data_IF_846956113813
#
_entry.id   IF_846956113813
#
_cell.length_a   1.000
_cell.length_b   1.000
_cell.length_c   1.000
_cell.angle_alpha   90.00
_cell.angle_beta   90.00
_cell.angle_gamma   90.00
#
_symmetry.space_group_name_H-M   'P 1'
#
loop_
_entity.id
_entity.type
_entity.pdbx_description
1 polymer ?
#
# COMPACT_ATOMS: atom_id res chain seq x y z
N UNK A 1 -7.50 6.71 9.42
CA UNK A 1 -6.39 6.23 9.97
C UNK A 1 -6.91 5.33 11.08
N UNK A 2 -5.92 4.37 11.98
CA UNK A 2 -6.35 2.88 12.61
C UNK A 2 -4.86 3.06 13.68
N UNK A 3 -4.80 2.80 15.16
CA UNK A 3 -3.93 2.48 16.02
C UNK A 3 -2.91 4.08 15.73
N UNK A 4 -3.08 5.43 15.31
CA UNK A 4 -2.27 6.42 14.83
C UNK A 4 -1.48 6.29 13.43
N UNK A 5 -2.02 4.59 12.90
CA UNK A 5 -1.66 4.86 11.39
C UNK A 5 -2.40 5.23 10.05
N UNK A 6 -1.57 6.54 9.39
CA UNK A 6 -2.84 7.03 8.70
C UNK A 6 -2.42 6.44 7.64
N UNK A 7 -3.84 6.19 6.93
CA UNK A 7 -3.75 5.93 4.92
C UNK A 7 -3.76 6.83 4.01
N UNK A 8 -3.22 6.95 3.46
CA UNK A 8 -3.32 7.76 2.31
C UNK A 8 -3.69 6.90 1.00
N UNK A 9 -4.63 6.98 0.04
CA UNK A 9 -4.82 6.39 -1.65
C UNK A 9 -4.75 7.24 -2.40
N UNK A 10 -3.63 7.34 -3.08
CA UNK A 10 -3.38 8.08 -4.39
C UNK A 10 -4.32 7.27 -5.75
N UNK A 11 -5.02 8.21 -6.35
CA UNK A 11 -5.86 7.69 -7.16
C UNK A 11 -5.76 8.85 -8.67
N UNK A 12 -5.79 8.56 -9.98
CA UNK A 12 -5.42 9.21 -10.90
C UNK A 12 -4.36 10.06 -11.02
N UNK A 13 -3.47 9.15 -10.60
CA UNK A 13 -2.21 9.72 -10.89
C UNK A 13 -1.46 8.29 -11.81
N UNK A 14 -0.86 9.08 -12.92
CA UNK A 14 0.02 8.38 -13.91
C UNK A 14 1.12 8.38 -14.35
N UNK A 15 1.62 8.91 -13.90
CA UNK A 15 3.49 9.40 -13.78
C UNK A 15 3.91 8.44 -11.99
N UNK A 16 4.81 7.71 -12.73
CA UNK A 16 5.14 6.64 -11.52
C UNK A 16 6.43 7.36 -10.44
N UNK A 17 7.29 8.01 -11.29
CA UNK A 17 7.74 9.26 -10.94
C UNK A 17 6.67 10.35 -9.94
N UNK A 18 6.11 10.49 -10.30
CA UNK A 18 5.10 11.76 -9.24
C UNK A 18 4.82 10.62 -8.54
N UNK A 19 4.06 9.69 -8.48
CA UNK A 19 3.46 8.71 -7.17
C UNK A 19 4.92 8.29 -6.13
N UNK A 20 6.08 8.09 -6.98
CA UNK A 20 7.08 7.83 -6.06
C UNK A 20 7.71 8.79 -4.76
N UNK A 21 7.99 9.96 -5.31
CA UNK A 21 8.05 11.01 -4.44
C UNK A 21 7.07 11.37 -3.62
N UNK A 22 5.75 11.42 -4.07
CA UNK A 22 4.55 11.80 -3.52
C UNK A 22 4.74 10.74 -2.16
N UNK A 23 4.64 9.56 -2.16
CA UNK A 23 5.06 8.46 -1.77
C UNK A 23 6.02 8.37 -0.46
N UNK A 24 7.25 9.16 -1.03
CA UNK A 24 8.58 8.82 -0.44
C UNK A 24 8.19 10.11 0.72
N UNK A 25 7.84 11.11 0.40
CA UNK A 25 7.47 12.17 0.89
C UNK A 25 6.87 12.45 2.22
N UNK A 26 5.43 11.47 1.77
CA UNK A 26 4.63 11.17 3.13
C UNK A 26 4.90 10.40 4.23
N UNK A 27 5.81 9.15 3.30
CA UNK A 27 6.34 8.16 4.52
C UNK A 27 7.44 8.32 4.68
N UNK A 28 7.99 9.40 5.00
CA UNK A 28 9.37 10.56 5.39
C UNK A 28 8.44 10.51 6.89
N UNK A 29 7.89 11.03 7.34
CA UNK A 29 7.22 10.79 8.92
C UNK A 29 6.70 9.74 9.12
N UNK A 30 6.78 9.71 11.06
CA UNK A 30 6.20 8.15 10.84
C UNK A 30 4.71 7.87 11.12
N UNK A 31 4.20 6.77 10.78
CA UNK A 31 2.80 5.94 11.30
C UNK A 31 1.93 6.45 10.01
N UNK A 32 2.74 5.96 8.77
CA UNK A 32 2.42 6.50 6.77
C UNK A 32 1.98 5.66 6.73
N UNK A 33 1.21 5.25 5.45
CA UNK A 33 0.97 4.07 4.95
C UNK A 33 0.77 4.80 3.34
N UNK A 34 1.21 5.02 2.47
CA UNK A 34 0.60 5.09 1.07
C UNK A 34 0.21 4.18 0.13
N UNK A 35 -1.12 3.81 -0.57
CA UNK A 35 -1.21 3.22 -1.47
C UNK A 35 -1.29 3.79 -2.97
N UNK A 36 -0.93 3.99 -4.00
CA UNK A 36 -1.10 4.21 -5.28
C UNK A 36 -1.96 2.90 -5.83
N UNK A 37 -3.29 3.36 -6.14
CA UNK A 37 -3.90 2.34 -7.15
C UNK A 37 -3.88 2.98 -9.00
N UNK A 38 -3.35 2.10 -9.53
CA UNK A 38 -3.65 2.38 -11.09
C UNK A 38 -4.26 0.51 -11.71
N UNK A 39 -5.39 1.44 -12.16
CA UNK A 39 -5.78 -0.41 -12.57
C UNK A 39 -6.02 -1.45 -11.33
N UNK A 40 -5.06 -2.56 -11.82
CA UNK A 40 -5.16 -3.36 -10.86
C UNK A 40 -3.56 -3.70 -10.20
N UNK A 41 -3.12 -2.64 -10.66
CA UNK A 41 -1.38 -2.10 -9.78
C UNK A 41 -2.05 -1.50 -8.85
N UNK A 42 -1.35 -2.31 -7.27
CA UNK A 42 -0.53 -1.49 -6.58
C UNK A 42 0.64 -0.89 -6.26
N UNK A 43 1.38 -0.15 -6.03
CA UNK A 43 2.33 0.19 -5.69
C UNK A 43 1.61 0.87 -3.57
N UNK A 44 2.72 0.36 -2.77
CA UNK A 44 2.60 0.39 -1.30
C UNK A 44 3.59 1.41 -0.62
N UNK A 45 4.14 2.16 -0.46
CA UNK A 45 5.08 3.15 0.68
C UNK A 45 4.52 2.88 2.27
N UNK A 46 5.05 2.59 3.02
CA UNK A 46 5.08 2.48 4.56
C UNK A 46 6.46 3.25 4.84
N UNK A 47 5.97 4.30 6.15
CA UNK A 47 7.10 4.93 7.05
C UNK A 47 8.07 3.65 7.55
N UNK A 48 8.97 3.69 8.04
CA UNK A 48 10.45 3.37 8.85
C UNK A 48 9.92 2.22 9.51
N UNK A 49 9.20 2.25 10.48
CA UNK A 49 8.63 1.40 11.57
C UNK A 49 7.57 0.96 11.20
N UNK A 50 7.21 0.99 9.86
CA UNK A 50 5.71 -0.46 9.64
C UNK A 50 6.45 -1.52 8.08
N UNK A 51 6.66 -2.38 8.63
CA UNK A 51 7.30 -3.20 7.53
C UNK A 51 6.10 -3.96 6.65
N UNK A 52 6.34 -3.39 5.30
CA UNK A 52 5.06 -4.05 4.07
C UNK A 52 4.92 -5.34 3.77
N UNK A 53 6.11 -6.16 4.39
CA UNK A 53 6.02 -7.79 4.15
C UNK A 53 4.23 -8.10 4.33
N UNK A 54 3.78 -7.91 5.76
CA UNK A 54 2.49 -8.47 6.10
C UNK A 54 1.73 -7.86 5.27
N UNK A 55 1.52 -6.60 5.06
CA UNK A 55 0.80 -6.20 4.03
C UNK A 55 0.18 -6.86 2.62
N UNK A 56 1.64 -7.17 2.67
CA UNK A 56 1.72 -8.16 1.05
C UNK A 56 0.87 -9.72 1.23
N UNK A 57 1.63 -10.02 2.13
CA UNK A 57 0.92 -11.46 2.55
C UNK A 57 -0.94 -11.16 2.57
N UNK A 58 -1.08 -10.45 3.04
CA UNK A 58 -2.51 -9.86 3.32
C UNK A 58 -3.18 -10.00 1.81
N UNK A 59 -2.58 -9.34 1.09
CA UNK A 59 -2.81 -9.39 -0.45
C UNK A 59 -2.69 -10.84 -1.56
N UNK A 60 -1.92 -11.70 -1.18
CA UNK A 60 -1.41 -12.40 -1.69
C UNK A 60 -2.56 -13.74 -1.52
N UNK A 61 -2.64 -14.05 -0.08
CA UNK A 61 -4.46 -14.73 0.35
C UNK A 61 -5.26 -14.18 -0.28
N UNK A 62 -5.88 -13.67 -1.22
CA UNK A 62 -6.91 -12.94 -2.19
C UNK A 62 -6.49 -13.10 -3.44
N UNK A 63 -5.29 -13.52 -4.30
CA UNK A 63 -4.79 -13.80 -5.27
C UNK A 63 -4.35 -12.77 -5.91
N UNK A 64 -4.01 -11.83 -4.85
CA UNK A 64 -2.20 -10.90 -5.50
C UNK A 64 -1.66 -11.35 -5.70
N UNK A 65 -0.78 -10.99 -6.81
CA UNK A 65 0.49 -11.42 -7.50
C UNK A 65 2.23 -10.06 -6.87
N UNK A 66 3.38 -10.93 -6.93
CA UNK A 66 3.91 -9.59 -6.29
C UNK A 66 4.81 -9.60 -5.40
N UNK A 67 5.27 -8.15 -5.10
CA UNK A 67 6.31 -8.43 -3.36
C UNK A 67 6.58 -7.42 -3.00
N UNK A 68 7.08 -7.28 -1.75
CA UNK A 68 7.62 -6.18 -1.21
C UNK A 68 8.78 -6.50 -0.10
N UNK A 69 9.12 -5.70 0.43
CA UNK A 69 10.39 -5.99 1.72
C UNK A 69 10.49 -4.55 2.05
N UNK A 70 10.84 -4.30 3.91
CA UNK A 70 10.86 -3.26 4.06
C UNK A 70 9.90 -2.08 4.35
N UNK A 71 10.19 -1.22 3.38
CA UNK A 71 9.17 0.33 4.05
C UNK A 71 8.72 0.19 2.28
N UNK A 72 8.66 -0.92 1.13
CA UNK A 72 7.92 -0.45 -0.22
C UNK A 72 7.49 -2.11 -0.72
N UNK A 73 6.29 -1.72 -1.41
CA UNK A 73 5.95 -3.34 -2.41
C UNK A 73 5.27 -3.06 -3.29
N UNK A 74 5.10 -3.58 -4.51
CA UNK A 74 4.41 -3.72 -5.84
C UNK A 74 3.36 -5.27 -5.78
N UNK A 75 2.31 -4.79 -5.94
CA UNK A 75 1.29 -5.85 -6.14
C UNK A 75 -0.08 -5.94 -7.63
N UNK A 76 0.08 -6.83 -8.30
CA UNK A 76 -0.82 -6.76 -9.43
C UNK A 76 -1.84 -7.81 -8.51
N UNK A 77 -3.11 -7.27 -8.59
CA UNK A 77 -4.50 -8.11 -8.30
C UNK A 77 -4.97 -8.52 -9.90
N UNK A 78 -5.51 -9.83 -9.36
CA UNK A 78 -6.06 -10.55 -10.43
C UNK A 78 -7.71 -10.39 -11.08
N UNK A 79 -7.98 -9.89 -10.09
CA UNK A 79 -9.63 -8.88 -10.12
C UNK A 79 -9.41 -7.33 -9.75
N UNK A 80 -10.17 -6.61 -10.23
CA UNK A 80 -10.69 -5.24 -9.33
C UNK A 80 -10.85 -5.06 -8.21
N UNK A 81 -10.48 -4.56 -7.42
CA UNK A 81 -10.73 -4.46 -6.22
C UNK A 81 -11.02 -2.89 -5.89
N UNK A 82 -12.32 -2.68 -5.33
CA UNK A 82 -12.99 -1.20 -4.74
C UNK A 82 -11.46 -0.84 -3.83
N UNK A 83 -11.53 0.69 -3.45
CA UNK A 83 -10.66 1.20 -2.57
C UNK A 83 -11.20 0.53 -1.08
N UNK A 84 -12.00 0.59 -0.70
CA UNK A 84 -12.37 -0.03 0.64
C UNK A 84 -11.87 -1.20 0.72
N UNK A 85 -12.19 -2.15 0.20
CA UNK A 85 -12.00 -3.25 0.09
C UNK A 85 -9.87 -2.99 0.16
N UNK A 86 -9.09 -2.39 -1.03
CA UNK A 86 -7.93 -2.19 -0.68
C UNK A 86 -7.99 -1.70 0.70
N UNK A 87 -8.10 -0.97 1.03
CA UNK A 87 -8.37 -0.32 2.59
C UNK A 87 -8.27 -1.68 3.62
N UNK A 88 -9.22 -2.47 3.69
CA UNK A 88 -9.62 -3.46 4.45
C UNK A 88 -8.23 -4.27 4.48
N UNK A 89 -7.54 -4.68 3.23
CA UNK A 89 -6.54 -5.69 3.28
C UNK A 89 -5.19 -5.04 4.19
N UNK A 90 -4.99 -3.74 3.77
CA UNK A 90 -3.78 -2.96 3.99
C UNK A 90 -4.44 -3.14 5.36
N UNK A 91 -5.33 -2.89 6.10
CA UNK A 91 -6.10 -3.00 7.73
C UNK A 91 -5.37 -4.13 8.51
N UNK A 92 -5.84 -5.20 7.17
CA UNK A 92 -5.47 -6.65 8.19
C UNK A 92 -3.93 -6.69 8.16
N UNK A 93 -3.26 -6.24 7.59
CA UNK A 93 -1.85 -7.18 7.43
C UNK A 93 -0.99 -5.76 8.41
N UNK A 94 -1.63 -4.40 9.36
CA UNK A 94 -1.43 -4.33 10.08
C UNK A 94 -1.65 -4.44 11.61
N UNK A 95 -2.62 -5.23 11.94
CA UNK A 95 -3.45 -5.56 13.08
C UNK A 95 -2.66 -6.64 13.37
N UNK A 96 -1.89 -7.69 12.63
CA UNK A 96 -1.40 -9.28 13.20
C UNK A 96 0.01 -8.57 13.84
#
# INVERSE_FOLDING_TARGET
EINGIKIYVLEGLEDEEEIKEITRKITYSQNNIVVSITDNKLQIGTSKNIDVSKIVEEFRKIGGRGGGKGTFANILLDQRRSKEQIIEIIKRGILV
#
